data_IF_416621265455
#
_entry.id   IF_416621265455
#
_cell.length_a   1.000
_cell.length_b   1.000
_cell.length_c   1.000
_cell.angle_alpha   90.00
_cell.angle_beta   90.00
_cell.angle_gamma   90.00
#
_symmetry.space_group_name_H-M   'P 1'
#
loop_
_entity.id
_entity.type
_entity.pdbx_description
1 polymer ?
#
# COMPACT_ATOMS: atom_id res chain seq x y z
N UNK A 1 4.65 -22.82 -27.79
CA UNK A 1 4.89 -21.86 -26.63
C UNK A 1 5.50 -20.56 -27.40
N UNK A 2 4.27 -19.50 -26.60
CA UNK A 2 4.64 -17.83 -27.05
C UNK A 2 5.64 -17.87 -26.45
N UNK A 3 6.72 -16.81 -27.03
CA UNK A 3 7.80 -16.04 -26.51
C UNK A 3 7.44 -15.39 -26.08
N UNK A 4 7.40 -15.05 -24.31
CA UNK A 4 7.03 -13.50 -24.17
C UNK A 4 8.03 -12.47 -24.31
N UNK A 5 7.59 -11.43 -24.98
CA UNK A 5 8.42 -10.27 -25.13
C UNK A 5 8.84 -9.55 -23.99
N UNK A 6 9.79 -9.77 -23.04
CA UNK A 6 10.44 -9.71 -21.82
C UNK A 6 10.45 -7.52 -21.99
N UNK A 7 10.76 -7.56 -23.08
CA UNK A 7 11.09 -5.68 -22.81
C UNK A 7 9.84 -4.79 -23.42
N UNK A 8 8.84 -5.42 -24.27
CA UNK A 8 7.07 -4.81 -24.05
C UNK A 8 6.43 -5.18 -22.76
N UNK A 9 7.02 -6.23 -21.81
CA UNK A 9 5.74 -6.76 -20.72
C UNK A 9 7.26 -5.44 -19.70
N UNK A 10 8.33 -5.42 -19.79
CA UNK A 10 9.12 -4.57 -18.81
C UNK A 10 8.46 -2.57 -18.95
N UNK A 11 8.29 -2.66 -20.32
CA UNK A 11 8.21 -1.30 -20.55
C UNK A 11 6.43 -1.11 -20.63
N UNK A 12 5.81 -1.93 -19.94
CA UNK A 12 4.03 -2.13 -20.02
C UNK A 12 3.48 -1.37 -21.32
N UNK A 13 3.66 -2.53 -22.44
CA UNK A 13 3.24 -1.91 -23.46
C UNK A 13 2.04 -3.27 -23.92
N UNK A 14 2.41 -4.38 -23.03
CA UNK A 14 1.67 -5.69 -23.86
C UNK A 14 0.56 -5.61 -22.58
N UNK A 15 -0.60 -5.80 -23.29
CA UNK A 15 -2.46 -5.55 -22.39
C UNK A 15 -2.21 -6.48 -21.70
N UNK A 16 -2.70 -6.24 -20.30
CA UNK A 16 -2.91 -7.36 -19.58
C UNK A 16 -4.16 -8.06 -19.81
N UNK A 17 -4.02 -9.39 -19.33
CA UNK A 17 -5.43 -10.32 -19.72
C UNK A 17 -6.41 -9.89 -18.70
N UNK A 18 -6.41 -9.34 -17.70
CA UNK A 18 -7.42 -8.83 -16.76
C UNK A 18 -7.62 -7.50 -16.66
N UNK A 19 -8.71 -7.07 -16.80
CA UNK A 19 -8.66 -5.30 -16.55
C UNK A 19 -9.59 -5.00 -15.64
N UNK A 20 -9.22 -4.92 -14.01
CA UNK A 20 -10.31 -5.06 -12.98
C UNK A 20 -10.65 -4.09 -13.08
N UNK A 21 -12.65 -4.29 -12.84
CA UNK A 21 -13.30 -2.99 -12.88
C UNK A 21 -13.22 -2.01 -11.28
N UNK A 22 -13.15 -0.47 -11.96
CA UNK A 22 -13.13 0.55 -11.18
C UNK A 22 -14.04 1.46 -11.48
N UNK A 23 -14.89 1.71 -10.84
CA UNK A 23 -16.31 2.43 -10.47
C UNK A 23 -16.07 3.95 -10.18
N UNK A 24 -14.97 4.44 -9.89
CA UNK A 24 -14.84 5.54 -9.12
C UNK A 24 -13.24 6.01 -8.45
N UNK A 25 -12.82 7.07 -8.31
CA UNK A 25 -11.24 7.22 -7.93
C UNK A 25 -11.26 6.67 -6.52
N UNK A 26 -12.76 6.55 -5.67
CA UNK A 26 -11.84 6.15 -4.31
C UNK A 26 -12.80 4.72 -4.17
N UNK A 27 -12.98 3.93 -5.56
CA UNK A 27 -13.41 2.67 -5.39
C UNK A 27 -12.57 1.73 -4.62
N UNK A 28 -13.46 0.98 -3.94
CA UNK A 28 -12.60 0.06 -2.73
C UNK A 28 -13.39 -1.33 -2.73
N UNK A 29 -14.07 -1.90 -3.85
CA UNK A 29 -14.35 -2.95 -4.33
C UNK A 29 -13.91 -4.12 -4.59
N UNK A 30 -12.75 -3.86 -5.06
CA UNK A 30 -11.75 -4.82 -5.17
C UNK A 30 -10.63 -5.41 -4.35
N UNK A 31 -11.21 -4.75 -2.91
CA UNK A 31 -10.36 -5.13 -1.20
C UNK A 31 -12.08 -5.57 -0.84
N UNK A 32 -11.30 -6.26 0.47
CA UNK A 32 -12.29 -7.38 0.99
C UNK A 32 -13.53 -6.02 2.30
N UNK A 33 -14.30 -6.07 1.88
CA UNK A 33 -15.35 -5.12 2.68
C UNK A 33 -15.41 -5.63 4.40
N UNK A 34 -14.91 -6.53 4.73
CA UNK A 34 -14.48 -6.93 6.24
C UNK A 34 -13.57 -5.31 6.56
N UNK A 35 -12.45 -5.04 5.74
CA UNK A 35 -11.55 -3.91 5.81
C UNK A 35 -12.39 -2.78 5.66
N UNK A 36 -12.56 -2.82 4.52
CA UNK A 36 -13.29 -1.64 3.88
C UNK A 36 -14.61 -0.89 4.53
N UNK A 37 -15.30 -1.21 5.30
CA UNK A 37 -16.31 -1.13 6.34
C UNK A 37 -16.05 -0.50 7.34
N UNK A 38 -14.68 -0.62 7.84
CA UNK A 38 -14.12 -0.18 9.21
C UNK A 38 -13.65 1.33 9.70
N UNK A 39 -13.72 1.59 10.05
CA UNK A 39 -14.01 2.93 10.32
C UNK A 39 -12.28 3.30 9.99
N UNK A 40 -11.70 4.40 9.45
CA UNK A 40 -10.51 4.78 9.02
C UNK A 40 -9.71 5.58 10.02
N UNK A 41 -9.39 5.07 10.87
CA UNK A 41 -8.53 5.34 12.01
C UNK A 41 -7.45 4.93 13.07
N UNK A 42 -6.88 5.70 13.66
CA UNK A 42 -5.36 5.15 14.35
C UNK A 42 -5.90 4.68 15.93
N UNK A 43 -6.59 3.26 15.91
CA UNK A 43 -6.44 2.65 17.00
C UNK A 43 -5.42 3.16 18.08
N UNK A 44 -5.67 3.30 19.44
CA UNK A 44 -4.70 3.72 20.42
C UNK A 44 -4.22 2.02 20.92
N UNK A 45 -2.92 1.93 20.88
CA UNK A 45 -2.46 0.82 21.34
C UNK A 45 -3.16 0.34 22.69
N UNK A 46 -2.96 -1.07 23.07
CA UNK A 46 -3.66 -2.00 24.02
C UNK A 46 -3.41 -1.36 25.16
N UNK A 47 -1.71 -1.45 25.31
CA UNK A 47 -1.06 -0.73 26.60
C UNK A 47 -1.04 0.46 26.47
N UNK A 48 -1.50 1.69 27.68
CA UNK A 48 -2.22 3.11 27.85
C UNK A 48 -0.49 3.20 28.20
N UNK A 49 0.61 2.66 28.37
CA UNK A 49 2.02 3.12 29.14
C UNK A 49 2.48 3.95 27.80
N UNK A 50 2.98 4.84 27.92
CA UNK A 50 3.64 5.77 26.59
C UNK A 50 4.90 5.18 26.56
N UNK A 51 5.63 5.06 25.43
CA UNK A 51 7.10 4.41 25.40
C UNK A 51 7.89 5.17 26.10
N UNK A 52 9.28 5.13 26.45
CA UNK A 52 10.23 5.65 26.91
C UNK A 52 11.13 6.35 25.63
N UNK A 53 11.95 7.55 26.05
CA UNK A 53 12.61 8.33 24.87
C UNK A 53 13.44 7.11 24.23
N UNK A 54 14.26 6.06 25.08
CA UNK A 54 15.27 5.44 24.58
C UNK A 54 14.18 4.11 23.58
N UNK A 55 13.05 3.88 23.85
CA UNK A 55 12.19 3.26 22.85
C UNK A 55 11.91 4.11 21.99
N UNK A 56 11.66 5.29 21.99
CA UNK A 56 11.15 6.24 20.50
C UNK A 56 12.13 6.53 19.62
N UNK A 57 13.47 6.27 20.04
CA UNK A 57 14.82 6.48 19.46
C UNK A 57 14.77 5.33 18.57
N UNK A 58 14.87 4.03 18.78
CA UNK A 58 14.63 3.16 17.55
C UNK A 58 13.98 3.71 16.44
N UNK A 59 12.97 4.44 16.64
CA UNK A 59 12.17 4.90 14.98
C UNK A 59 12.96 6.05 14.65
N UNK A 60 13.92 6.35 15.26
CA UNK A 60 14.69 8.04 14.27
C UNK A 60 14.66 8.52 13.11
N UNK A 61 15.70 6.99 12.44
CA UNK A 61 15.48 7.13 10.61
C UNK A 61 14.58 6.02 9.93
N UNK A 62 13.09 6.20 10.34
CA UNK A 62 11.82 5.50 10.24
C UNK A 62 11.27 6.43 8.81
N UNK A 63 11.11 7.80 9.10
CA UNK A 63 10.46 8.72 7.93
C UNK A 63 11.50 8.83 6.29
N UNK A 64 10.89 8.66 5.44
CA UNK A 64 11.30 8.68 3.95
C UNK A 64 10.13 9.15 2.90
N UNK A 65 11.40 9.70 2.18
CA UNK A 65 10.28 10.23 1.09
C UNK A 65 11.04 10.14 -0.26
N UNK A 66 10.23 9.92 -1.05
CA UNK A 66 10.86 9.38 -2.62
C UNK A 66 11.40 9.79 -3.22
N UNK A 67 11.36 11.63 -3.06
CA UNK A 67 11.21 12.69 -3.74
C UNK A 67 12.34 13.90 -3.20
N UNK A 68 12.78 13.36 -1.86
CA UNK A 68 14.31 14.13 -1.78
C UNK A 68 15.60 12.92 -1.56
N UNK A 69 15.94 13.11 -3.01
CA UNK A 69 17.27 12.67 -3.29
C UNK A 69 17.83 13.16 -4.54
#
# INVERSE_FOLDING_TARGET
>A
MDIIDWDALLLKKLPPPFMPVIKASLDVSNFDSDFTALRPELSPPSSPTALTQEQQDTFKDFDFCALHG
#
